data_IF_919714067332
#
_entry.id   IF_919714067332
#
_cell.length_a   1.000
_cell.length_b   1.000
_cell.length_c   1.000
_cell.angle_alpha   90.00
_cell.angle_beta   90.00
_cell.angle_gamma   90.00
#
_symmetry.space_group_name_H-M   'P 1'
#
loop_
_entity.id
_entity.type
_entity.pdbx_description
1 polymer ?
#
# COMPACT_ATOMS: atom_id res chain seq x y z
N UNK A 1 4.81 9.25 -2.07
CA UNK A 1 5.83 8.27 -2.63
C UNK A 1 5.68 6.97 -3.16
N UNK A 2 6.28 7.07 -4.01
CA UNK A 2 7.09 5.20 -4.82
C UNK A 2 7.88 4.92 -4.59
N UNK A 3 8.75 3.59 -4.26
CA UNK A 3 9.30 2.62 -4.81
C UNK A 3 9.27 1.52 -5.93
N UNK A 4 10.47 1.91 -6.93
CA UNK A 4 10.03 0.80 -7.62
C UNK A 4 11.08 -0.47 -8.05
N UNK A 5 11.08 -1.51 -8.20
CA UNK A 5 11.80 -2.38 -8.53
C UNK A 5 11.82 -2.95 -10.03
N UNK A 6 12.78 -3.20 -10.32
CA UNK A 6 13.15 -3.97 -11.76
C UNK A 6 12.62 -3.48 -12.74
N UNK A 7 12.18 -3.88 -13.85
CA UNK A 7 11.23 -3.76 -14.67
C UNK A 7 10.04 -4.61 -15.64
N UNK A 8 8.82 -4.65 -16.71
CA UNK A 8 8.12 -5.49 -16.56
C UNK A 8 7.66 -5.05 -18.29
N UNK A 9 7.16 -5.70 -18.85
CA UNK A 9 6.37 -5.74 -19.96
C UNK A 9 5.09 -4.94 -19.77
N UNK A 10 4.11 -4.53 -20.48
CA UNK A 10 3.22 -3.94 -20.27
C UNK A 10 1.91 -4.96 -20.36
N UNK A 11 2.24 -6.35 -20.45
CA UNK A 11 1.33 -7.28 -20.40
C UNK A 11 1.36 -8.38 -18.89
N UNK A 12 2.70 -8.24 -18.23
CA UNK A 12 2.91 -8.65 -16.83
C UNK A 12 1.64 -8.43 -15.70
N UNK A 13 1.54 -8.99 -14.94
CA UNK A 13 1.19 -8.92 -13.72
C UNK A 13 2.46 -8.44 -12.43
N UNK A 14 2.08 -6.81 -11.93
CA UNK A 14 3.09 -6.53 -11.00
C UNK A 14 2.78 -6.59 -9.42
N UNK A 15 3.29 -7.03 -8.66
CA UNK A 15 2.97 -6.94 -7.65
C UNK A 15 2.94 -5.18 -7.03
N UNK A 16 1.63 -5.14 -6.49
CA UNK A 16 1.95 -3.37 -6.06
C UNK A 16 1.12 -3.58 -4.10
N UNK A 17 2.03 -2.94 -3.66
CA UNK A 17 1.64 -2.50 -2.61
C UNK A 17 1.50 -0.97 -2.19
N UNK A 18 0.05 -0.95 -2.33
CA UNK A 18 -0.25 0.77 -1.49
C UNK A 18 -0.39 0.50 -0.23
N UNK A 19 0.81 1.46 0.71
CA UNK A 19 0.59 1.35 2.34
C UNK A 19 0.47 2.53 2.58
N UNK A 20 -0.99 2.30 3.54
CA UNK A 20 -1.42 3.90 3.86
C UNK A 20 -2.18 3.52 5.00
N UNK A 21 -2.43 4.42 6.23
CA UNK A 21 -1.50 5.80 6.48
C UNK A 21 -0.20 5.07 6.04
N UNK A 22 1.18 6.28 5.77
CA UNK A 22 2.46 5.71 6.01
C UNK A 22 2.62 6.34 7.57
N UNK A 23 3.46 5.64 8.77
CA UNK A 23 4.06 6.22 9.93
C UNK A 23 5.59 6.00 9.69
N UNK A 24 6.14 6.97 10.26
CA UNK A 24 7.47 6.48 10.62
C UNK A 24 7.55 5.90 11.36
N UNK A 25 6.80 4.97 12.18
CA UNK A 25 6.64 3.89 13.28
C UNK A 25 7.08 2.48 12.17
N UNK A 26 6.08 3.12 10.95
CA UNK A 26 6.55 1.62 10.21
C UNK A 26 7.95 1.28 9.18
N UNK A 27 8.89 2.31 9.34
CA UNK A 27 10.24 2.15 8.80
C UNK A 27 10.46 2.33 10.01
N UNK A 28 10.60 2.20 11.20
CA UNK A 28 11.71 2.14 12.76
C UNK A 28 11.32 1.07 13.45
N UNK A 29 9.96 -0.24 13.28
CA UNK A 29 9.75 -0.73 14.43
C UNK A 29 9.14 -1.97 13.41
N UNK A 30 10.03 -3.31 12.90
CA UNK A 30 9.89 -4.11 12.80
C UNK A 30 9.07 -5.62 13.10
N UNK A 31 7.85 -5.71 13.05
CA UNK A 31 7.07 -6.68 13.73
C UNK A 31 6.03 -5.79 14.54
N UNK A 32 5.41 -4.42 13.91
CA UNK A 32 4.50 -3.76 14.56
C UNK A 32 2.97 -4.28 13.38
N UNK A 33 2.28 -4.84 13.86
CA UNK A 33 1.04 -5.57 13.11
C UNK A 33 -0.23 -3.74 12.93
N UNK A 34 -0.05 -3.30 12.52
CA UNK A 34 -0.84 -2.14 11.91
C UNK A 34 -1.58 -2.51 10.86
N UNK A 35 -1.08 -3.39 10.05
CA UNK A 35 -1.50 -3.47 8.51
C UNK A 35 -1.23 -4.91 8.29
N UNK A 36 -2.49 -5.14 7.28
CA UNK A 36 -2.16 -6.17 6.73
C UNK A 36 -1.30 -7.09 5.95
N UNK A 37 -0.41 -5.56 5.42
CA UNK A 37 1.53 -6.25 5.04
C UNK A 37 2.14 -5.20 5.82
N UNK A 38 3.09 -5.59 6.59
CA UNK A 38 4.01 -4.20 7.13
C UNK A 38 5.17 -4.01 6.05
N UNK A 39 5.87 -2.85 6.08
CA UNK A 39 6.62 -2.07 5.02
C UNK A 39 7.39 -3.04 4.98
N UNK A 40 8.24 -3.54 6.02
CA UNK A 40 9.57 -4.74 5.99
C UNK A 40 9.03 -5.86 4.88
N UNK A 41 7.91 -6.33 4.85
CA UNK A 41 7.49 -7.76 4.54
C UNK A 41 7.22 -7.54 2.97
N UNK A 42 6.38 -6.27 2.72
CA UNK A 42 6.13 -6.06 1.71
C UNK A 42 6.96 -5.38 0.75
N UNK A 43 8.53 -4.91 1.15
CA UNK A 43 9.65 -4.39 0.36
C UNK A 43 10.47 -5.73 0.00
N UNK A 44 10.47 -6.34 1.36
CA UNK A 44 10.97 -7.93 0.86
C UNK A 44 10.13 -9.04 0.28
N UNK A 45 9.07 -8.97 -0.18
CA UNK A 45 8.19 -9.76 -0.89
C UNK A 45 8.87 -9.00 -2.37
N UNK A 46 8.71 -8.24 -2.80
CA UNK A 46 9.09 -7.19 -3.98
C UNK A 46 10.34 -7.07 -4.20
N UNK A 47 11.11 -7.59 -3.21
CA UNK A 47 12.50 -7.53 -3.22
C UNK A 47 12.99 -8.96 -3.85
N UNK A 48 12.37 -10.02 -3.66
CA UNK A 48 12.59 -11.68 -3.53
C UNK A 48 11.99 -11.80 -5.19
N UNK A 49 10.57 -10.77 -5.72
CA UNK A 49 10.35 -11.33 -6.79
C UNK A 49 10.98 -10.59 -8.02
N UNK A 50 11.84 -9.71 -7.29
CA UNK A 50 12.73 -8.42 -8.47
C UNK A 50 12.25 -7.55 -9.58
N UNK A 51 10.90 -7.50 -9.09
CA UNK A 51 10.03 -6.60 -9.63
C UNK A 51 8.92 -5.89 -8.91
N UNK A 52 8.25 -4.78 -9.06
CA UNK A 52 7.37 -4.34 -8.19
C UNK A 52 7.19 -2.85 -7.80
N UNK A 53 6.25 -2.11 -7.33
CA UNK A 53 5.80 -0.97 -6.79
C UNK A 53 5.35 -1.02 -5.52
N UNK A 54 6.39 -0.26 -4.80
CA UNK A 54 5.43 0.11 -3.22
C UNK A 54 5.24 1.40 -3.29
N UNK A 55 3.88 2.31 -3.15
CA UNK A 55 3.37 3.21 -2.94
C UNK A 55 3.34 3.81 -1.48
N UNK A 56 3.57 4.94 -1.29
CA UNK A 56 3.48 5.21 0.60
C UNK A 56 2.67 6.45 0.03
N UNK A 57 1.89 6.64 1.18
CA UNK A 57 0.37 7.60 0.75
C UNK A 57 0.34 7.94 2.76
N UNK A 58 -0.18 8.91 2.27
CA UNK A 58 -0.36 10.38 4.02
C UNK A 58 0.49 9.91 5.16
N UNK A 59 1.12 10.56 4.50
CA UNK A 59 3.19 10.33 5.68
C UNK A 59 2.35 12.22 6.54
N UNK A 60 1.32 12.13 6.88
CA UNK A 60 1.10 13.44 7.29
C UNK A 60 0.64 13.26 9.36
N UNK A 61 0.86 12.73 9.51
CA UNK A 61 0.78 12.25 11.58
C UNK A 61 1.59 13.95 12.15
N UNK A 62 0.89 14.29 13.00
CA UNK A 62 1.23 15.03 14.24
C UNK A 62 2.24 14.81 14.99
N UNK A 63 2.83 15.33 15.93
CA UNK A 63 3.49 14.25 17.47
C UNK A 63 2.78 13.99 17.75
N UNK A 64 1.10 14.73 18.15
CA UNK A 64 0.64 14.29 18.97
C UNK A 64 0.04 12.56 18.89
N UNK A 65 0.03 12.56 17.60
CA UNK A 65 -0.65 11.04 17.05
C UNK A 65 0.45 10.07 17.09
N UNK A 66 2.09 10.39 16.72
CA UNK A 66 2.66 9.67 16.91
C UNK A 66 3.14 9.08 18.48
N UNK A 67 2.78 10.19 18.99
CA UNK A 67 3.25 9.76 21.29
C UNK A 67 1.50 8.44 20.79
N UNK A 68 0.46 8.87 20.61
CA UNK A 68 -0.68 8.08 21.23
C UNK A 68 -0.09 6.79 20.31
N UNK A 69 0.24 6.46 19.07
CA UNK A 69 0.83 5.47 18.56
C UNK A 69 1.86 4.53 19.12
N UNK A 70 2.97 5.49 19.53
CA UNK A 70 3.93 4.91 20.55
C UNK A 70 4.05 4.36 21.91
N UNK A 71 2.75 5.01 22.33
CA UNK A 71 1.82 4.69 23.75
C UNK A 71 1.27 3.23 23.81
N UNK A 72 0.79 2.64 22.17
CA UNK A 72 -0.12 2.08 22.28
C UNK A 72 -1.39 2.35 22.16
N UNK A 73 -1.68 3.15 22.39
CA UNK A 73 -3.21 3.81 22.99
C UNK A 73 -4.05 4.37 21.00
N UNK A 74 -3.19 4.53 20.54
CA UNK A 74 -4.03 4.41 19.09
C UNK A 74 -4.88 3.91 18.50
N UNK A 75 -5.83 4.33 17.58
CA UNK A 75 -6.88 3.38 17.07
C UNK A 75 -6.08 2.38 15.97
N UNK A 76 -6.01 1.37 15.78
CA UNK A 76 -5.67 0.25 14.63
C UNK A 76 -5.54 1.25 13.35
N UNK A 77 -4.95 1.19 12.60
CA UNK A 77 -5.18 2.22 10.97
C UNK A 77 -5.67 1.45 9.91
N UNK A 78 -6.22 0.83 10.32
CA UNK A 78 -7.28 -0.36 9.42
C UNK A 78 -9.00 0.68 9.17
N UNK A 79 -9.16 1.22 10.15
CA UNK A 79 -10.55 2.07 10.00
C UNK A 79 -10.16 3.64 9.81
N UNK A 80 -10.50 3.96 8.75
CA UNK A 80 -10.85 5.21 8.10
C UNK A 80 -12.76 5.02 9.30
N UNK A 81 -12.77 6.20 9.62
CA UNK A 81 -13.91 6.00 10.39
C UNK A 81 -15.41 5.63 9.52
N UNK A 82 -15.82 4.57 9.90
CA UNK A 82 -16.82 3.87 9.23
C UNK A 82 -17.50 4.61 8.49
N UNK A 83 -17.24 4.53 7.06
CA UNK A 83 -17.79 5.15 5.74
C UNK A 83 -17.11 5.69 5.05
N UNK A 84 -16.28 6.36 5.34
CA UNK A 84 -15.13 7.33 4.39
C UNK A 84 -14.19 6.87 3.85
N UNK A 85 -14.54 6.30 2.55
CA UNK A 85 -13.84 5.72 1.55
C UNK A 85 -13.11 7.17 0.50
N UNK A 86 -11.91 7.31 1.90
CA UNK A 86 -11.25 8.50 0.36
C UNK A 86 -11.07 8.31 -0.81
N UNK A 87 -11.99 8.41 -1.30
CA UNK A 87 -12.13 8.49 -3.23
C UNK A 87 -10.73 9.16 -3.56
N UNK A 88 -10.23 10.22 -3.20
CA UNK A 88 -9.09 10.95 -3.60
C UNK A 88 -8.24 10.36 -3.56
N UNK A 89 -7.62 9.61 -2.36
CA UNK A 89 -6.58 8.62 -1.85
C UNK A 89 -6.50 7.67 -2.84
N UNK A 90 -7.31 7.06 -3.24
CA UNK A 90 -7.33 5.93 -3.95
C UNK A 90 -7.01 6.23 -5.78
N UNK A 91 -7.78 7.56 -6.15
CA UNK A 91 -7.35 8.48 -7.45
C UNK A 91 -5.32 8.39 -7.64
N UNK A 92 -5.65 9.29 -6.45
CA UNK A 92 -4.07 9.45 -6.04
C UNK A 92 -2.88 8.16 -6.01
N UNK A 93 -2.97 7.23 -5.84
CA UNK A 93 -2.50 5.72 -5.30
C UNK A 93 -2.73 5.29 -7.04
N UNK A 94 -4.26 5.25 -7.75
CA UNK A 94 -3.70 4.79 -9.29
C UNK A 94 -3.17 5.61 -10.09
N UNK A 95 -2.98 7.11 -10.26
CA UNK A 95 -2.35 7.76 -10.62
C UNK A 95 -0.84 7.44 -10.62
N UNK A 96 -0.36 7.83 -9.46
CA UNK A 96 1.22 7.07 -9.42
C UNK A 96 1.72 5.49 -10.05
N UNK A 97 0.44 4.72 -9.94
CA UNK A 97 0.44 3.16 -10.02
C UNK A 97 0.73 3.46 -11.71
N UNK A 98 -0.04 4.54 -12.25
CA UNK A 98 0.08 4.73 -13.79
C UNK A 98 1.51 5.31 -14.35
N UNK A 99 1.64 6.27 -13.74
CA UNK A 99 2.68 6.94 -13.98
C UNK A 99 4.12 5.72 -13.99
N UNK A 100 4.29 5.21 -12.96
CA UNK A 100 5.20 4.14 -12.52
C UNK A 100 4.68 3.25 -13.45
N UNK A 101 3.67 2.87 -14.77
CA UNK A 101 3.65 1.99 -16.08
C UNK A 101 3.14 0.67 -15.36
N UNK A 102 2.63 0.95 -14.50
CA UNK A 102 1.76 -0.40 -14.05
C UNK A 102 0.46 -0.37 -14.90
N UNK A 103 -0.25 -1.45 -15.80
CA UNK A 103 -1.22 -1.72 -16.21
C UNK A 103 -1.77 -2.47 -15.47
N UNK A 104 -1.44 -3.80 -15.01
CA UNK A 104 -2.03 -4.89 -14.74
C UNK A 104 -1.00 -5.22 -13.32
N UNK A 105 -1.98 -5.42 -12.22
CA UNK A 105 -1.42 -5.38 -10.94
C UNK A 105 -2.18 -6.69 -9.80
N UNK A 106 -1.20 -7.70 -9.22
CA UNK A 106 -1.71 -7.93 -8.05
C UNK A 106 -1.28 -7.42 -6.42
N UNK A 107 -2.43 -7.07 -6.32
CA UNK A 107 -2.16 -6.28 -4.90
C UNK A 107 -2.24 -6.77 -3.53
N UNK A 108 -1.10 -6.36 -3.00
CA UNK A 108 -0.63 -6.75 -1.60
C UNK A 108 -1.42 -6.57 -0.14
N UNK A 109 -2.41 -7.16 -0.38
CA UNK A 109 -3.17 -6.81 0.60
C UNK A 109 -4.36 -7.56 0.98
N UNK A 110 -5.84 -7.32 1.57
CA UNK A 110 -7.07 -7.93 2.35
C UNK A 110 -7.63 -7.79 0.91
N UNK A 111 -8.17 -8.61 0.29
CA UNK A 111 -9.30 -8.13 -0.77
C UNK A 111 -10.78 -7.85 0.12
N UNK A 112 -10.79 -6.20 -0.85
CA UNK A 112 -12.11 -5.75 -0.21
C UNK A 112 -12.94 -4.99 -1.73
N UNK A 113 -13.46 -4.86 -1.55
CA UNK A 113 -14.88 -3.92 -2.70
C UNK A 113 -14.22 -2.83 -3.14
N UNK A 114 -13.82 -2.48 -3.90
CA UNK A 114 -12.87 -0.95 -4.80
C UNK A 114 -13.45 -0.66 -5.67
N UNK A 115 -13.73 0.89 -5.78
CA UNK A 115 -14.04 1.26 -7.40
C UNK A 115 -13.49 0.32 -8.23
N UNK A 116 -14.39 1.28 -9.74
CA UNK A 116 -13.14 0.48 -11.00
C UNK A 116 -12.12 1.28 -11.28
N UNK A 117 -11.49 0.98 -11.27
CA UNK A 117 -9.83 0.42 -11.25
C UNK A 117 -9.83 1.11 -13.03
N UNK A 118 -10.59 0.71 -14.18
CA UNK A 118 -10.39 1.08 -15.53
C UNK A 118 -10.69 1.99 -16.04
N UNK A 119 -11.04 3.28 -15.32
CA UNK A 119 -10.48 4.98 -15.74
C UNK A 119 -9.33 5.00 -15.43
N UNK A 120 -8.83 4.53 -14.84
CA UNK A 120 -7.35 4.95 -14.36
C UNK A 120 -6.36 4.15 -15.34
N UNK A 121 -7.05 3.53 -16.64
CA UNK A 121 -6.18 2.42 -17.11
C UNK A 121 -5.41 0.98 -16.45
N UNK A 122 -5.72 0.74 -15.24
CA UNK A 122 -5.37 -0.51 -14.19
C UNK A 122 -6.37 -1.78 -14.23
N UNK A 123 -5.55 -2.54 -14.02
CA UNK A 123 -6.91 -4.00 -14.19
C UNK A 123 -5.95 -4.68 -12.76
N UNK A 124 -7.04 -5.03 -11.59
CA UNK A 124 -6.58 -5.67 -10.65
C UNK A 124 -6.47 -6.89 -11.02
N UNK A 125 -5.55 -8.18 -11.25
CA UNK A 125 -5.62 -9.54 -11.39
C UNK A 125 -5.85 -10.06 -10.36
N UNK A 126 -5.41 -9.91 -8.99
CA UNK A 126 -5.37 -10.36 -7.94
C UNK A 126 -4.85 -9.99 -6.59
N UNK A 127 -4.92 -10.67 -5.47
CA UNK A 127 -4.58 -10.27 -3.99
C UNK A 127 -3.31 -11.28 -3.78
N UNK A 128 -2.09 -10.63 -3.14
CA UNK A 128 -1.49 -11.56 -2.58
C UNK A 128 -1.18 -11.09 -1.06
N UNK A 129 -1.51 -12.50 -0.42
CA UNK A 129 -1.51 -12.50 1.22
C UNK A 129 -0.02 -12.80 1.88
N UNK A 130 -0.17 -12.58 2.98
CA UNK A 130 1.37 -12.64 3.66
C UNK A 130 1.14 -14.59 3.53
N UNK A 131 2.37 -14.54 3.37
CA UNK A 131 3.11 -16.29 4.32
C UNK A 131 2.69 -16.08 5.55
N UNK A 132 1.61 -17.21 6.34
CA UNK A 132 2.46 -17.36 7.64
C UNK A 132 3.27 -17.60 8.70
#
# INVERSE_FOLDING_TARGET
LALVMGSWDPQDTVPVRVHEPLSVLDALEIGRSMHSWSLDTSLAHIAREGRGVAVLLNCGESADQLLEQFNGTARAAQAPERGRMDLRTYGIGAQILRECGVLRMNLMGTPRRMPSMTGYGLEIAGYITPEK
#
